data_IF_622621199872
#
_entry.id   IF_622621199872
#
_cell.length_a   1.000
_cell.length_b   1.000
_cell.length_c   1.000
_cell.angle_alpha   90.00
_cell.angle_beta   90.00
_cell.angle_gamma   90.00
#
_symmetry.space_group_name_H-M   'P 1'
#
loop_
_entity.id
_entity.type
_entity.pdbx_description
1 polymer ?
#
# COMPACT_ATOMS: atom_id res chain seq x y z
N UNK A 1 -5.20 7.61 -20.98
CA UNK A 1 -5.76 7.26 -19.55
C UNK A 1 -5.91 6.44 -19.39
N UNK A 2 -6.97 6.31 -19.92
CA UNK A 2 -8.39 5.15 -19.94
C UNK A 2 -7.72 3.60 -20.62
N UNK A 3 -6.47 3.50 -21.15
CA UNK A 3 -6.32 2.02 -21.55
C UNK A 3 -5.67 1.59 -20.50
N UNK A 4 -4.59 2.93 -20.01
CA UNK A 4 -3.58 2.42 -18.65
C UNK A 4 -4.63 1.92 -17.19
N UNK A 5 -6.01 2.81 -17.09
CA UNK A 5 -6.67 2.24 -15.72
C UNK A 5 -7.76 1.29 -16.05
N UNK A 6 -7.89 0.60 -17.42
CA UNK A 6 -8.69 -0.63 -17.69
C UNK A 6 -7.02 -1.59 -17.50
N UNK A 7 -6.02 -1.76 -18.02
CA UNK A 7 -4.89 -2.16 -17.62
C UNK A 7 -4.53 -2.42 -16.24
N UNK A 8 -4.49 -2.07 -15.14
CA UNK A 8 -4.53 -1.48 -14.01
C UNK A 8 -5.77 -2.43 -13.40
N UNK A 9 -7.03 -2.39 -13.83
CA UNK A 9 -8.40 -2.44 -13.09
C UNK A 9 -8.02 -4.61 -13.47
N UNK A 10 -7.78 -5.16 -15.02
CA UNK A 10 -7.29 -6.48 -15.23
C UNK A 10 -6.84 -7.07 -14.47
N UNK A 11 -5.51 -6.14 -13.93
CA UNK A 11 -4.18 -6.57 -13.25
C UNK A 11 -4.46 -6.82 -12.29
N UNK A 12 -5.05 -5.68 -11.95
CA UNK A 12 -5.38 -5.82 -10.07
C UNK A 12 -6.31 -7.06 -10.13
N UNK A 13 -7.41 -7.59 -10.82
CA UNK A 13 -7.96 -8.78 -10.83
C UNK A 13 -7.80 -9.62 -10.41
N UNK A 14 -6.29 -10.03 -11.22
CA UNK A 14 -6.01 -10.96 -11.47
C UNK A 14 -4.74 -11.31 -10.06
N UNK A 15 -4.72 -10.38 -9.66
CA UNK A 15 -3.83 -10.17 -8.63
C UNK A 15 -4.88 -10.79 -7.30
N UNK A 16 -6.01 -10.26 -7.43
CA UNK A 16 -6.73 -10.78 -6.19
C UNK A 16 -7.59 -11.96 -6.37
N UNK A 17 -7.49 -12.93 -7.90
CA UNK A 17 -7.27 -14.29 -8.03
C UNK A 17 -6.69 -15.43 -7.28
N UNK A 18 -5.59 -14.76 -7.79
CA UNK A 18 -4.42 -15.55 -7.35
C UNK A 18 -3.95 -15.86 -6.26
N UNK A 19 -4.05 -14.14 -5.38
CA UNK A 19 -3.50 -14.43 -4.20
C UNK A 19 -4.40 -14.17 -2.92
N UNK A 20 -5.91 -14.04 -3.51
CA UNK A 20 -6.96 -14.54 -2.68
C UNK A 20 -6.96 -13.82 -0.97
N UNK A 21 -6.65 -12.39 -1.02
CA UNK A 21 -6.12 -11.52 0.33
C UNK A 21 -7.28 -11.27 0.86
N UNK A 22 -7.34 -11.48 1.93
CA UNK A 22 -8.49 -10.93 3.52
C UNK A 22 -8.81 -9.50 2.74
N UNK A 23 -7.47 -8.70 2.90
CA UNK A 23 -8.03 -7.41 2.46
C UNK A 23 -7.02 -6.62 1.66
N UNK A 24 -7.47 -5.63 1.40
CA UNK A 24 -6.40 -4.74 0.97
C UNK A 24 -5.74 -3.43 2.21
N UNK A 25 -4.62 -3.03 1.58
CA UNK A 25 -4.02 -1.49 2.40
C UNK A 25 -3.66 -0.62 1.23
N UNK A 26 -3.75 1.01 1.35
CA UNK A 26 -3.12 2.06 0.49
C UNK A 26 -3.09 2.75 1.24
N UNK A 27 -1.86 3.55 0.92
CA UNK A 27 -1.12 4.77 1.97
C UNK A 27 -2.30 6.15 1.58
N UNK A 28 -2.58 6.85 2.77
CA UNK A 28 -3.30 7.94 2.06
C UNK A 28 -2.88 8.99 1.31
N UNK A 29 -3.42 9.33 0.65
CA UNK A 29 -2.92 10.77 -0.67
C UNK A 29 -3.36 11.91 -0.07
N UNK A 30 -2.04 12.31 0.93
CA UNK A 30 -2.41 13.94 1.53
C UNK A 30 -2.15 15.03 0.63
N UNK A 31 -0.85 14.79 0.03
CA UNK A 31 -0.67 15.92 -0.65
C UNK A 31 0.16 15.67 -2.44
N UNK A 32 -0.23 16.18 -3.47
CA UNK A 32 0.14 15.77 -4.73
C UNK A 32 0.64 17.33 -4.97
N UNK A 33 1.78 17.35 -5.45
CA UNK A 33 2.80 18.80 -5.69
C UNK A 33 2.09 19.93 -6.74
N UNK A 34 1.47 18.93 -7.53
CA UNK A 34 0.23 19.42 -8.54
C UNK A 34 -0.85 19.31 -8.89
N UNK A 35 -1.83 19.50 -9.19
CA UNK A 35 -3.30 19.65 -9.16
C UNK A 35 -3.68 18.03 -10.49
N UNK A 36 -2.81 18.13 -11.20
CA UNK A 36 -2.82 17.00 -12.69
C UNK A 36 -2.46 15.82 -12.15
N UNK A 37 -1.21 15.56 -11.19
CA UNK A 37 -0.66 14.10 -10.95
C UNK A 37 -1.60 14.18 -9.44
N UNK A 38 -2.14 14.46 -9.32
CA UNK A 38 -3.29 14.13 -7.82
C UNK A 38 -4.77 13.91 -8.83
N UNK A 39 -5.23 14.28 -9.82
CA UNK A 39 -6.53 13.40 -10.39
C UNK A 39 -5.85 12.31 -11.07
N UNK A 40 -4.55 12.43 -11.38
CA UNK A 40 -4.02 11.29 -12.08
C UNK A 40 -3.88 10.11 -11.15
N UNK A 41 -3.84 10.12 -10.04
CA UNK A 41 -3.63 9.31 -8.91
C UNK A 41 -5.02 8.98 -8.20
N UNK A 42 -5.60 9.80 -8.56
CA UNK A 42 -6.90 9.65 -7.63
C UNK A 42 -8.03 8.87 -8.78
N UNK A 43 -7.79 9.13 -10.17
CA UNK A 43 -8.03 8.41 -11.13
C UNK A 43 -7.85 6.44 -10.52
N UNK A 44 -6.73 6.11 -10.28
CA UNK A 44 -5.64 5.44 -10.66
C UNK A 44 -6.68 4.61 -9.05
N UNK A 45 -6.67 5.28 -8.03
CA UNK A 45 -6.95 4.93 -6.54
C UNK A 45 -8.60 4.50 -6.66
N UNK A 46 -9.33 5.51 -7.37
CA UNK A 46 -10.93 5.23 -7.58
C UNK A 46 -11.21 3.65 -8.79
N UNK A 47 -10.06 3.28 -9.74
CA UNK A 47 -10.39 2.08 -10.01
C UNK A 47 -9.98 1.37 -8.67
N UNK A 48 -8.63 1.02 -7.75
CA UNK A 48 -8.70 0.21 -6.81
C UNK A 48 -9.84 -0.02 -5.97
N UNK A 49 -9.76 1.13 -5.48
CA UNK A 49 -11.08 0.94 -4.47
C UNK A 49 -12.29 0.46 -4.97
N UNK A 50 -13.28 0.75 -6.10
CA UNK A 50 -14.12 -0.11 -6.68
C UNK A 50 -13.79 -1.36 -6.79
N UNK A 51 -12.42 -1.71 -7.26
CA UNK A 51 -12.45 -3.39 -7.76
C UNK A 51 -12.50 -4.07 -6.36
N UNK A 52 -11.70 -3.52 -5.27
CA UNK A 52 -12.01 -4.50 -4.31
C UNK A 52 -13.14 -4.22 -3.31
N UNK A 53 -14.30 -3.46 -3.49
CA UNK A 53 -15.50 -3.44 -3.19
C UNK A 53 -16.43 -4.36 -4.14
N UNK A 54 -16.08 -4.60 -5.21
CA UNK A 54 -17.09 -5.66 -5.88
C UNK A 54 -16.43 -6.79 -5.16
N UNK A 55 -15.16 -6.89 -5.00
CA UNK A 55 -14.93 -8.10 -4.61
C UNK A 55 -15.37 -8.36 -2.87
N UNK A 56 -15.86 -7.78 -2.14
CA UNK A 56 -16.22 -7.16 -0.48
C UNK A 56 -15.30 -7.96 -0.03
N UNK A 57 -13.74 -7.37 -0.49
CA UNK A 57 -12.86 -7.21 0.10
C UNK A 57 -12.50 -5.46 0.77
N UNK A 58 -12.05 -5.34 2.45
CA UNK A 58 -11.89 -4.06 3.11
C UNK A 58 -11.15 -4.02 2.37
N UNK A 59 -10.75 -2.69 2.66
CA UNK A 59 -9.71 -1.44 1.85
C UNK A 59 -9.43 -0.57 3.47
N UNK A 60 -8.04 -0.73 4.16
CA UNK A 60 -7.54 -0.05 5.02
C UNK A 60 -6.31 0.89 4.37
N UNK A 61 -6.75 2.24 5.08
CA UNK A 61 -6.24 3.42 4.91
C UNK A 61 -4.79 3.87 5.86
N UNK A 62 -3.84 3.93 5.71
CA UNK A 62 -2.35 4.64 6.48
C UNK A 62 -1.90 5.79 6.16
N UNK A 63 -1.76 6.81 7.29
CA UNK A 63 -0.77 8.13 6.53
C UNK A 63 0.59 7.43 6.83
N UNK A 64 1.12 8.28 5.66
CA UNK A 64 2.74 7.80 5.71
C UNK A 64 3.40 8.11 7.16
N UNK A 65 3.40 9.19 8.29
CA UNK A 65 4.23 9.08 9.58
C UNK A 65 3.79 7.79 9.91
N UNK A 66 2.34 6.88 10.11
CA UNK A 66 2.20 5.94 11.10
C UNK A 66 3.00 4.85 9.81
N UNK A 67 3.16 4.83 8.83
CA UNK A 67 3.55 3.09 8.32
C UNK A 67 5.21 3.86 8.27
N UNK A 68 5.71 4.84 8.07
CA UNK A 68 6.90 5.10 8.83
C UNK A 68 7.65 4.61 10.05
N UNK A 69 6.50 5.35 10.94
CA UNK A 69 6.41 4.76 12.16
C UNK A 69 6.20 3.22 12.68
N UNK A 70 5.15 2.20 11.91
CA UNK A 70 5.28 1.04 12.40
C UNK A 70 6.60 0.48 11.53
N UNK A 71 7.09 0.92 10.52
CA UNK A 71 8.49 0.00 9.95
C UNK A 71 9.57 0.43 10.70
N UNK A 72 9.85 1.89 10.80
CA UNK A 72 10.71 2.09 11.69
C UNK A 72 11.24 1.99 12.43
N UNK A 73 10.35 2.31 13.36
CA UNK A 73 9.99 3.05 14.77
C UNK A 73 9.90 4.43 14.94
N UNK A 74 10.13 5.07 13.86
CA UNK A 74 10.20 6.78 14.12
C UNK A 74 9.44 7.55 12.76
N UNK A 75 8.26 8.29 12.98
CA UNK A 75 7.60 8.86 11.92
C UNK A 75 8.16 9.72 11.23
N UNK A 76 9.56 10.29 11.48
CA UNK A 76 10.14 10.96 10.67
C UNK A 76 11.18 10.33 9.86
N UNK A 77 11.37 9.05 9.85
CA UNK A 77 12.20 8.43 9.03
C UNK A 77 12.16 8.55 7.51
N UNK A 78 13.48 8.21 6.70
CA UNK A 78 13.95 8.65 5.41
C UNK A 78 13.35 7.38 4.25
N UNK A 79 13.28 7.42 3.45
CA UNK A 79 12.89 6.44 2.68
C UNK A 79 13.86 5.41 2.55
N UNK A 80 15.09 5.80 2.35
CA UNK A 80 16.46 4.63 2.69
C UNK A 80 16.05 3.95 3.67
N UNK A 81 15.63 4.54 4.87
CA UNK A 81 15.55 3.75 5.83
C UNK A 81 14.04 2.74 5.75
N UNK A 82 13.26 3.40 5.32
CA UNK A 82 11.99 2.55 5.65
C UNK A 82 12.31 1.39 4.33
N UNK A 83 12.76 1.34 3.09
CA UNK A 83 13.31 0.37 2.18
C UNK A 83 14.08 -0.43 2.66
N UNK A 84 14.94 0.17 3.59
CA UNK A 84 16.38 -1.15 4.36
C UNK A 84 15.58 -1.92 5.29
N UNK A 85 14.58 -1.43 6.03
CA UNK A 85 13.95 -1.97 7.02
C UNK A 85 12.72 -3.02 6.48
N UNK A 86 11.80 -2.59 5.26
CA UNK A 86 11.26 -3.77 4.47
C UNK A 86 12.07 -4.71 3.94
N UNK A 87 13.47 -4.91 3.84
CA UNK A 87 14.55 -5.72 3.63
C UNK A 87 14.63 -7.08 4.38
N UNK A 88 14.73 -5.83 5.65
CA UNK A 88 15.86 -6.66 7.12
C UNK A 88 13.86 -7.49 7.64
N UNK A 89 13.06 -6.70 7.73
CA UNK A 89 11.56 -7.29 8.19
C UNK A 89 11.01 -8.75 7.02
N UNK A 90 11.33 -8.06 6.00
CA UNK A 90 11.07 -9.81 4.63
C UNK A 90 12.13 -10.52 4.67
N UNK A 91 13.05 -10.26 4.47
CA UNK A 91 14.30 -11.29 4.72
C UNK A 91 15.03 -11.06 3.51
N UNK A 92 14.73 -9.97 2.56
CA UNK A 92 14.80 -9.95 1.09
C UNK A 92 16.21 -9.61 0.63
N UNK A 93 17.04 -10.25 -0.08
CA UNK A 93 18.49 -10.04 -0.85
C UNK A 93 18.51 -9.23 -1.46
N UNK A 94 17.45 -8.79 -2.82
CA UNK A 94 17.62 -8.12 -3.40
C UNK A 94 17.35 -6.61 -3.42
N UNK A 95 17.54 -5.56 -4.05
CA UNK A 95 17.51 -4.09 -4.07
C UNK A 95 16.31 -3.96 -4.22
N UNK A 96 15.36 -3.26 -3.68
CA UNK A 96 13.40 -3.35 -4.13
C UNK A 96 13.64 -2.12 -5.02
N UNK A 97 12.63 -1.69 -6.03
CA UNK A 97 12.44 -0.58 -6.46
C UNK A 97 11.80 0.24 -4.98
N UNK A 98 11.76 1.64 -5.51
CA UNK A 98 10.94 2.95 -4.43
C UNK A 98 9.30 2.69 -4.24
N UNK A 99 8.55 2.02 -5.42
CA UNK A 99 7.28 1.64 -5.18
C UNK A 99 6.90 0.99 -4.72
N UNK A 100 7.81 -0.19 -4.86
CA UNK A 100 8.05 -1.77 -4.01
C UNK A 100 8.16 -2.00 -2.47
N UNK A 101 9.05 -1.37 -2.17
CA UNK A 101 9.05 -0.74 -0.58
C UNK A 101 8.55 0.00 -0.12
N UNK A 102 7.72 0.81 -0.85
CA UNK A 102 6.71 1.47 -0.42
C UNK A 102 5.50 1.03 -0.36
N UNK A 103 5.15 0.22 -0.96
CA UNK A 103 4.07 -1.14 -0.94
C UNK A 103 4.06 -2.20 -0.08
N UNK A 104 5.08 -2.78 -0.03
CA UNK A 104 5.60 -3.34 1.06
C UNK A 104 5.24 -3.08 2.45
N UNK A 105 5.85 -1.64 2.31
CA UNK A 105 5.84 -0.92 3.70
C UNK A 105 4.55 -0.91 4.06
N UNK A 106 3.41 -0.29 3.18
CA UNK A 106 1.80 -0.34 3.86
C UNK A 106 1.42 -1.63 3.72
N UNK A 107 1.52 -2.59 3.42
CA UNK A 107 1.22 -4.10 3.91
C UNK A 107 1.31 -4.61 5.33
N UNK A 108 3.19 -4.75 5.33
CA UNK A 108 3.97 -4.55 6.48
C UNK A 108 3.33 -3.98 8.19
N UNK A 109 2.57 -2.10 8.11
CA UNK A 109 1.94 -2.00 8.95
C UNK A 109 0.26 -2.25 8.94
N UNK A 110 -0.36 -2.95 7.68
CA UNK A 110 -1.29 -3.11 8.15
C UNK A 110 -1.42 -4.81 8.87
N UNK A 111 -0.49 -5.50 8.57
CA UNK A 111 -0.11 -6.76 9.19
C UNK A 111 -0.21 -6.52 10.54
N UNK A 112 0.92 -5.77 10.89
CA UNK A 112 1.37 -5.22 12.40
C UNK A 112 0.57 -4.40 13.06
N UNK A 113 -0.23 -3.46 12.77
CA UNK A 113 -1.59 -3.44 13.41
C UNK A 113 -2.78 -4.23 13.76
N UNK A 114 -2.59 -4.82 12.66
CA UNK A 114 -3.82 -5.96 12.44
C UNK A 114 -3.66 -7.26 13.81
N UNK A 115 -2.66 -7.38 14.12
CA UNK A 115 -1.99 -8.46 15.05
C UNK A 115 -2.12 -7.80 16.43
N UNK A 116 -1.62 -6.16 16.44
CA UNK A 116 -2.00 -5.53 17.66
C UNK A 116 -3.37 -5.96 18.30
N UNK A 117 -4.29 -5.11 17.21
CA UNK A 117 -5.56 -5.90 17.85
C UNK A 117 -6.29 -7.03 18.48
N UNK A 118 -5.62 -8.21 17.38
CA UNK A 118 -6.10 -9.84 18.22
C UNK A 118 -5.53 -10.03 19.61
N UNK A 119 -4.54 -9.23 19.65
CA UNK A 119 -3.72 -9.30 21.26
C UNK A 119 -4.13 -8.88 22.40
N UNK A 120 -5.55 -8.25 21.85
CA UNK A 120 -5.72 -7.47 22.94
C UNK A 120 -7.07 -7.41 23.30
N UNK A 121 -7.66 -9.00 22.93
CA UNK A 121 -8.95 -9.90 23.42
C UNK A 121 -8.73 -11.06 23.74
#
# INVERSE_FOLDING_TARGET
LSDRLSMLSRELEQLIEEFRPDCGAVEKVFFAKNAQSALTLGHARGVILLKFSERHLPIHEYQALKVKQTVVGVGRADKDQVQHMVKILLNLQNSLQEDEADALAVAITHAHLGLSLKQSL
#
